data_IF_071488428141
#
_entry.id   IF_071488428141
#
_cell.length_a   1.000
_cell.length_b   1.000
_cell.length_c   1.000
_cell.angle_alpha   90.00
_cell.angle_beta   90.00
_cell.angle_gamma   90.00
#
_symmetry.space_group_name_H-M   'P 1'
#
loop_
_entity.id
_entity.type
_entity.pdbx_description
1 polymer ?
#
# COMPACT_ATOMS: atom_id res chain seq x y z
N UNK A 1 -1.25 -8.91 -6.09
CA UNK A 1 -1.78 -10.38 -6.74
C UNK A 1 -1.12 -10.31 -7.91
N UNK A 2 -0.93 -10.96 -8.80
CA UNK A 2 -0.59 -10.59 -10.14
C UNK A 2 -0.84 -12.00 -11.12
N UNK A 3 -2.13 -11.95 -11.50
CA UNK A 3 -2.52 -13.23 -11.78
C UNK A 3 -1.95 -12.79 -13.76
N UNK A 4 -1.71 -14.13 -14.00
CA UNK A 4 -1.45 -14.33 -15.24
C UNK A 4 -2.92 -14.60 -16.46
N UNK A 5 -2.80 -13.95 -17.97
CA UNK A 5 -4.05 -13.65 -17.92
C UNK A 5 -4.29 -15.57 -18.98
N UNK A 6 -5.76 -15.32 -18.62
CA UNK A 6 -6.45 -16.57 -18.58
C UNK A 6 -7.94 -16.29 -18.89
N UNK A 7 -8.29 -15.92 -20.26
CA UNK A 7 -10.01 -15.71 -20.18
C UNK A 7 -10.58 -17.19 -19.91
N UNK A 8 -10.58 -18.09 -19.88
CA UNK A 8 -11.38 -19.57 -19.77
C UNK A 8 -10.99 -19.55 -17.80
N UNK A 9 -10.24 -19.16 -17.11
CA UNK A 9 -9.76 -19.81 -15.90
C UNK A 9 -10.11 -18.21 -14.94
N UNK A 10 -11.07 -18.15 -14.04
CA UNK A 10 -11.66 -17.29 -12.92
C UNK A 10 -10.67 -17.49 -12.00
N UNK A 11 -10.50 -16.27 -11.58
CA UNK A 11 -9.55 -16.37 -10.29
C UNK A 11 -9.86 -15.38 -9.49
N UNK A 12 -10.19 -16.17 -8.34
CA UNK A 12 -11.29 -15.51 -7.04
C UNK A 12 -9.99 -15.18 -5.56
N UNK A 13 -10.21 -14.07 -5.23
CA UNK A 13 -9.37 -13.72 -3.77
C UNK A 13 -11.07 -13.32 -3.15
N UNK A 14 -10.80 -14.16 -1.65
CA UNK A 14 -11.89 -14.04 -0.36
C UNK A 14 -11.10 -13.17 0.46
N UNK A 15 -11.34 -11.88 1.04
CA UNK A 15 -11.18 -11.40 2.51
C UNK A 15 -11.97 -9.91 2.98
N UNK A 16 -12.03 -10.39 4.42
CA UNK A 16 -12.99 -9.66 4.93
C UNK A 16 -14.52 -9.20 4.59
N UNK A 17 -15.10 -10.55 4.04
CA UNK A 17 -16.09 -10.05 3.44
C UNK A 17 -16.47 -10.03 1.73
N UNK A 18 -15.24 -9.68 0.83
CA UNK A 18 -15.37 -9.04 -0.27
C UNK A 18 -14.82 -9.85 -1.19
N UNK A 19 -15.00 -10.20 -2.21
CA UNK A 19 -14.60 -11.14 -3.29
C UNK A 19 -14.06 -10.19 -4.10
N UNK A 20 -13.10 -10.51 -4.37
CA UNK A 20 -12.57 -9.90 -6.10
C UNK A 20 -12.55 -11.44 -7.15
N UNK A 21 -12.79 -11.09 -8.23
CA UNK A 21 -12.61 -12.46 -9.42
C UNK A 21 -11.87 -11.05 -10.64
N UNK A 22 -11.18 -12.03 -11.40
CA UNK A 22 -10.19 -11.97 -12.21
C UNK A 22 -9.77 -12.40 -12.82
N UNK A 23 -9.13 -12.11 -14.42
CA UNK A 23 -9.09 -13.25 -15.42
C UNK A 23 -7.41 -13.06 -16.25
N UNK A 24 -6.65 -12.02 -15.14
CA UNK A 24 -5.96 -11.94 -15.81
C UNK A 24 -5.09 -9.95 -15.29
N UNK A 25 -4.54 -9.81 -14.07
CA UNK A 25 -4.67 -8.50 -13.75
C UNK A 25 -4.11 -8.51 -12.77
N UNK A 26 -3.00 -6.91 -12.66
CA UNK A 26 -2.26 -6.74 -11.28
C UNK A 26 -3.08 -5.84 -10.57
N UNK A 27 -3.13 -6.18 -9.25
CA UNK A 27 -4.22 -5.37 -8.25
C UNK A 27 -3.74 -5.86 -6.40
N UNK A 28 -3.54 -5.09 -5.86
CA UNK A 28 -3.80 -5.10 -4.40
C UNK A 28 -5.05 -5.49 -3.83
N UNK A 29 -5.02 -5.76 -2.30
CA UNK A 29 -6.29 -6.49 -1.66
C UNK A 29 -5.83 -6.18 -0.17
N UNK A 30 -5.98 -5.25 0.35
CA UNK A 30 -5.82 -4.91 1.76
C UNK A 30 -6.68 -5.06 2.70
N UNK A 31 -7.20 -5.94 3.20
CA UNK A 31 -8.48 -6.44 3.89
C UNK A 31 -7.64 -6.80 5.65
N UNK A 32 -7.36 -6.03 6.39
CA UNK A 32 -6.98 -6.15 7.61
C UNK A 32 -8.09 -6.12 8.76
N UNK A 33 -8.20 -6.71 9.69
CA UNK A 33 -8.71 -7.02 10.93
C UNK A 33 -9.14 -5.82 11.37
N UNK A 34 -8.24 -5.25 12.31
CA UNK A 34 -8.17 -4.25 13.22
C UNK A 34 -9.22 -3.02 12.14
N UNK A 35 -9.42 -2.41 10.50
CA UNK A 35 -9.66 -2.00 9.96
C UNK A 35 -11.50 -2.22 9.97
N UNK A 36 -12.26 -1.55 9.47
CA UNK A 36 -14.00 -1.65 9.22
C UNK A 36 -14.06 -1.87 7.59
N UNK A 37 -13.00 -1.67 6.69
CA UNK A 37 -13.11 -1.82 5.43
C UNK A 37 -12.08 -2.72 4.61
N UNK A 38 -12.00 -3.11 3.40
CA UNK A 38 -11.76 -3.44 2.79
C UNK A 38 -11.10 -2.75 1.01
N UNK A 39 -9.77 -2.68 1.63
CA UNK A 39 -9.50 -1.73 0.11
C UNK A 39 -9.11 -2.80 -1.70
N UNK A 40 -9.46 -2.72 -2.51
CA UNK A 40 -9.26 -3.27 -3.75
C UNK A 40 -8.85 -2.09 -4.71
N UNK A 41 -7.38 -2.17 -4.96
CA UNK A 41 -6.58 -1.32 -5.76
C UNK A 41 -6.23 -1.69 -7.17
N UNK A 42 -6.55 -1.34 -8.57
CA UNK A 42 -6.17 -2.12 -10.11
C UNK A 42 -4.88 -1.31 -10.59
N UNK A 43 -4.25 -1.86 -10.73
CA UNK A 43 -3.13 -1.74 -11.38
C UNK A 43 -3.28 -1.78 -12.99
N UNK A 44 -3.56 -2.85 -13.23
CA UNK A 44 -3.88 -3.28 -14.96
C UNK A 44 -4.98 -4.73 -14.51
N UNK A 45 -5.07 -4.31 -16.16
CA UNK A 45 -6.61 -5.11 -16.01
C UNK A 45 -8.16 -5.21 -16.16
N UNK A 46 -8.48 -5.67 -15.80
CA UNK A 46 -9.76 -5.98 -15.24
C UNK A 46 -10.44 -6.42 -14.04
N UNK A 47 -10.95 -6.12 -12.53
CA UNK A 47 -11.25 -6.42 -11.82
C UNK A 47 -12.89 -6.01 -11.25
N UNK A 48 -13.51 -7.21 -11.08
CA UNK A 48 -15.03 -7.50 -10.35
C UNK A 48 -14.95 -7.62 -8.93
N UNK A 49 -15.13 -6.46 -7.73
CA UNK A 49 -15.79 -6.60 -6.37
C UNK A 49 -16.45 -6.87 -6.30
N UNK A 50 -17.17 -7.95 -5.52
CA UNK A 50 -18.17 -8.15 -4.67
C UNK A 50 -18.39 -7.63 -3.04
N UNK A 51 -19.55 -6.86 -2.42
CA UNK A 51 -19.63 -6.99 -1.36
C UNK A 51 -20.99 -6.93 -0.69
N UNK A 52 -21.37 -7.96 0.31
CA UNK A 52 -22.48 -8.10 0.58
C UNK A 52 -23.88 -8.00 -0.77
N UNK A 53 -23.56 -9.01 -1.77
CA UNK A 53 -24.65 -8.75 -2.84
C UNK A 53 -24.43 -7.49 -3.85
N UNK A 54 -23.61 -6.78 -3.38
CA UNK A 54 -23.56 -5.52 -4.48
C UNK A 54 -21.86 -5.50 -5.39
N UNK A 55 -22.40 -5.15 -6.41
CA UNK A 55 -21.03 -6.15 -7.68
C UNK A 55 -20.35 -4.12 -8.58
N UNK A 56 -19.15 -4.23 -8.75
CA UNK A 56 -18.72 -3.08 -8.76
C UNK A 56 -17.14 -3.75 -9.98
N UNK A 57 -16.99 -3.11 -11.24
CA UNK A 57 -15.94 -3.05 -12.01
C UNK A 57 -15.15 -2.01 -11.77
N UNK A 58 -13.86 -2.08 -11.23
CA UNK A 58 -12.77 -1.18 -11.34
C UNK A 58 -11.97 -0.96 -12.61
N UNK A 59 -11.55 0.03 -13.03
CA UNK A 59 -10.77 0.48 -14.16
C UNK A 59 -9.16 0.21 -13.36
N UNK A 60 -8.27 0.57 -14.37
CA UNK A 60 -6.71 1.31 -13.50
C UNK A 60 -6.75 2.11 -13.34
N UNK A 61 -6.16 1.93 -12.00
CA UNK A 61 -5.83 3.83 -11.66
C UNK A 61 -7.58 3.97 -10.14
N UNK A 62 -8.16 3.19 -10.51
CA UNK A 62 -9.25 2.76 -9.31
C UNK A 62 -8.68 2.04 -8.40
N UNK A 63 -9.49 2.40 -6.99
CA UNK A 63 -9.54 1.57 -5.96
C UNK A 63 -10.95 1.93 -5.21
N UNK A 64 -11.54 0.35 -5.56
CA UNK A 64 -12.70 0.44 -4.32
C UNK A 64 -12.39 0.30 -2.96
N UNK A 65 -12.84 1.15 -1.96
CA UNK A 65 -13.56 1.01 -0.39
C UNK A 65 -15.02 0.29 -0.59
N UNK A 66 -14.42 -1.21 0.27
CA UNK A 66 -15.51 -1.84 0.60
C UNK A 66 -16.02 -1.72 2.39
N UNK A 67 -16.60 -1.21 2.85
CA UNK A 67 -17.05 -1.79 4.23
C UNK A 67 -17.22 -2.60 4.65
N UNK A 68 -17.00 -3.43 5.80
CA UNK A 68 -17.18 -4.86 6.12
C UNK A 68 -18.41 -5.25 6.76
N UNK A 69 -19.45 -4.35 7.07
CA UNK A 69 -20.65 -4.17 7.61
C UNK A 69 -21.77 -4.14 6.88
N UNK A 70 -21.88 -3.32 5.76
CA UNK A 70 -22.60 -2.80 5.04
C UNK A 70 -22.32 -3.62 3.68
N UNK A 71 -23.26 -3.80 3.05
CA UNK A 71 -23.55 -3.71 1.30
C UNK A 71 -23.00 -2.77 0.39
N UNK A 72 -21.67 -2.14 0.96
CA UNK A 72 -21.28 -0.84 0.18
C UNK A 72 -19.82 -1.07 -0.94
N UNK A 73 -19.87 0.01 -1.84
CA UNK A 73 -18.58 -0.44 -2.81
C UNK A 73 -18.53 1.24 -3.34
N UNK A 74 -17.78 2.34 -2.41
CA UNK A 74 -17.25 3.41 -2.50
C UNK A 74 -15.96 3.47 -3.75
N UNK A 75 -16.15 4.16 -5.47
CA UNK A 75 -15.02 3.97 -6.29
C UNK A 75 -14.34 4.94 -6.24
N UNK A 76 -13.10 5.37 -6.05
CA UNK A 76 -12.11 6.64 -5.73
C UNK A 76 -11.34 6.36 -7.09
N UNK A 77 -10.62 7.30 -7.70
CA UNK A 77 -9.49 7.47 -8.76
C UNK A 77 -8.39 7.64 -7.39
N UNK A 78 -7.70 7.13 -7.59
CA UNK A 78 -6.49 7.04 -6.55
C UNK A 78 -5.08 6.88 -7.69
N UNK A 79 -3.50 7.02 -6.83
CA UNK A 79 -2.38 6.94 -7.18
C UNK A 79 -1.96 5.43 -6.87
N UNK A 80 -2.67 4.08 -7.69
CA UNK A 80 -3.13 2.83 -7.56
C UNK A 80 -1.24 2.26 -7.02
N UNK A 81 -0.22 3.34 -7.83
CA UNK A 81 0.87 2.77 -8.13
C UNK A 81 1.62 2.76 -6.34
N UNK A 82 0.72 3.28 -5.79
CA UNK A 82 1.45 3.60 -3.90
C UNK A 82 0.98 1.78 -3.70
N UNK A 83 -0.30 1.50 -3.95
CA UNK A 83 -0.95 0.44 -3.01
C UNK A 83 -0.38 -0.87 -4.01
N UNK A 84 0.38 -0.73 -5.24
CA UNK A 84 0.89 -2.05 -5.64
C UNK A 84 2.19 -2.02 -6.06
N UNK A 85 3.11 -1.08 -4.91
CA UNK A 85 4.29 -0.95 -5.19
C UNK A 85 4.95 -2.20 -5.22
N UNK A 86 4.59 -3.62 -3.98
CA UNK A 86 5.14 -4.94 -4.27
C UNK A 86 5.06 -5.39 -5.54
N UNK A 87 5.29 -5.10 -6.46
CA UNK A 87 4.69 -5.46 -8.19
C UNK A 87 6.06 -4.83 -8.83
N UNK A 88 6.48 -3.96 -8.04
CA UNK A 88 8.06 -3.47 -8.55
C UNK A 88 9.44 -3.98 -7.94
N UNK A 89 10.08 -4.62 -8.78
CA UNK A 89 11.56 -5.03 -8.60
C UNK A 89 12.60 -3.58 -7.92
N UNK A 90 12.00 -2.46 -7.94
CA UNK A 90 12.46 -1.67 -7.03
C UNK A 90 11.88 0.13 -6.86
N UNK A 91 12.24 0.74 -5.88
CA UNK A 91 11.31 1.78 -5.27
C UNK A 91 12.44 2.81 -5.39
N UNK A 92 12.21 3.54 -6.70
CA UNK A 92 13.46 4.94 -6.90
C UNK A 92 12.87 6.12 -5.69
N UNK A 93 13.21 6.78 -5.09
CA UNK A 93 12.84 8.02 -4.61
C UNK A 93 13.52 8.92 -5.25
N UNK A 94 12.92 10.56 -5.75
CA UNK A 94 13.55 11.60 -6.08
C UNK A 94 13.25 12.70 -5.94
N UNK A 95 13.81 13.44 -4.62
CA UNK A 95 13.43 14.58 -4.33
C UNK A 95 12.46 14.66 -3.10
N UNK A 96 12.31 13.27 -2.61
CA UNK A 96 10.94 13.15 -1.16
C UNK A 96 11.48 13.39 0.01
N UNK A 97 10.90 14.32 0.54
CA UNK A 97 11.03 14.27 2.20
C UNK A 97 10.69 13.06 2.97
N UNK A 98 11.06 13.21 3.80
CA UNK A 98 10.67 12.08 5.37
C UNK A 98 9.15 12.03 5.16
N UNK A 99 7.93 12.48 5.38
CA UNK A 99 6.74 12.43 5.05
C UNK A 99 5.91 12.15 4.13
N UNK A 100 6.73 12.54 3.31
CA UNK A 100 6.29 11.88 1.79
C UNK A 100 7.07 10.27 2.06
N UNK A 101 8.19 10.06 2.16
CA UNK A 101 8.65 8.28 2.05
C UNK A 101 7.89 7.65 2.98
N UNK A 102 7.44 8.23 3.97
CA UNK A 102 6.67 7.11 4.84
C UNK A 102 5.97 6.63 4.48
N UNK A 103 4.94 7.02 3.45
CA UNK A 103 3.77 6.62 2.96
C UNK A 103 4.16 5.16 2.02
N UNK A 104 4.75 5.68 1.42
CA UNK A 104 5.83 4.78 0.32
C UNK A 104 6.33 3.72 1.10
N UNK A 105 6.78 3.61 2.07
CA UNK A 105 7.69 2.45 2.99
C UNK A 105 6.67 1.91 4.21
N UNK A 106 6.05 2.41 4.39
CA UNK A 106 4.80 2.18 4.79
C UNK A 106 4.13 1.11 3.96
N UNK A 107 3.94 1.09 2.54
CA UNK A 107 3.04 0.31 2.30
C UNK A 107 3.87 -0.96 1.40
N UNK A 108 5.24 -0.71 1.40
CA UNK A 108 6.16 -1.05 0.90
C UNK A 108 6.78 -2.52 2.07
N UNK A 109 6.58 -1.90 2.94
CA UNK A 109 7.24 -2.86 4.42
C UNK A 109 5.87 -3.83 5.20
N UNK A 110 4.53 -2.86 4.58
CA UNK A 110 3.63 -3.32 5.59
C UNK A 110 3.60 -3.05 6.94
N UNK A 111 4.27 -1.88 7.28
CA UNK A 111 4.44 -1.52 8.79
C UNK A 111 4.04 0.03 8.81
N UNK A 112 3.43 0.26 10.43
CA UNK A 112 2.69 1.90 10.48
C UNK A 112 3.87 2.33 10.59
N UNK A 113 3.78 3.57 9.99
CA UNK A 113 5.21 4.29 10.07
C UNK A 113 4.65 5.67 10.79
N UNK A 114 5.54 6.18 12.16
CA UNK A 114 4.85 7.33 12.60
C UNK A 114 5.45 8.13 12.97
N UNK A 115 5.57 9.50 12.18
CA UNK A 115 6.32 10.75 12.31
C UNK A 115 6.42 11.79 13.64
N UNK A 116 7.23 12.17 14.23
CA UNK A 116 7.11 12.99 15.19
C UNK A 116 7.18 14.46 14.64
N UNK A 117 6.14 15.49 15.06
CA UNK A 117 5.39 16.16 14.01
C UNK A 117 7.19 17.57 13.81
N UNK A 118 8.14 17.56 14.83
CA UNK A 118 9.39 17.70 15.10
C UNK A 118 10.18 17.87 13.85
N UNK A 119 9.99 16.72 13.36
CA UNK A 119 11.10 16.04 11.95
C UNK A 119 11.26 17.39 10.74
N UNK A 120 12.16 17.86 10.30
CA UNK A 120 12.78 18.57 9.24
C UNK A 120 11.68 18.30 8.24
N UNK A 121 11.18 19.09 7.24
CA UNK A 121 10.02 19.31 6.83
C UNK A 121 10.35 19.22 5.25
N UNK A 122 11.98 19.76 5.50
CA UNK A 122 12.37 20.65 3.83
C UNK A 122 13.77 19.55 3.54
N UNK A 123 14.39 18.75 4.26
CA UNK A 123 15.59 17.92 3.63
C UNK A 123 14.55 16.80 2.60
N UNK A 124 15.18 16.57 1.64
CA UNK A 124 15.05 15.64 0.84
C UNK A 124 15.74 14.46 0.13
N UNK A 125 15.09 13.33 -0.08
CA UNK A 125 16.23 12.35 0.26
C UNK A 125 16.01 11.77 -1.81
N UNK A 126 17.36 11.58 -2.20
CA UNK A 126 16.97 10.41 -3.52
C UNK A 126 18.02 9.47 -3.35
N UNK A 127 17.63 8.29 -3.21
CA UNK A 127 17.61 6.68 -3.31
C UNK A 127 16.61 5.88 -3.99
N UNK A 128 17.16 4.77 -4.35
CA UNK A 128 16.37 3.69 -4.51
C UNK A 128 16.29 2.42 -3.67
N UNK A 129 16.13 1.88 -3.42
CA UNK A 129 15.53 0.29 -2.79
C UNK A 129 15.17 -0.68 -3.54
N UNK A 130 15.66 -1.83 -3.39
CA UNK A 130 15.76 -2.86 -4.29
C UNK A 130 15.63 -3.80 -3.07
N UNK A 131 16.31 -4.94 -2.17
CA UNK A 131 16.30 -5.61 -1.22
C UNK A 131 16.86 -5.21 0.43
N UNK A 132 17.04 -4.27 0.61
CA UNK A 132 16.77 -2.89 1.80
C UNK A 132 16.03 -3.80 2.56
N UNK A 133 16.34 -3.83 3.80
CA UNK A 133 15.39 -3.92 5.13
C UNK A 133 14.63 -2.29 5.33
N UNK A 134 13.56 -2.29 5.91
CA UNK A 134 12.55 -1.17 6.56
C UNK A 134 14.49 -0.24 7.37
N UNK A 135 14.68 -1.66 8.88
CA UNK A 135 15.87 -0.75 9.49
C UNK A 135 17.27 -0.23 8.90
N UNK A 136 17.76 -1.06 7.69
CA UNK A 136 18.87 -0.67 6.66
C UNK A 136 18.19 0.66 5.98
N UNK A 137 17.31 1.02 5.64
CA UNK A 137 16.33 2.43 4.89
C UNK A 137 16.65 3.51 6.06
N UNK A 138 16.08 2.88 6.95
CA UNK A 138 16.36 4.17 8.02
C UNK A 138 17.41 4.54 9.18
N UNK A 139 18.26 3.42 8.84
CA UNK A 139 20.01 3.50 9.25
C UNK A 139 20.57 4.22 8.16
N UNK A 140 20.16 4.50 6.83
CA UNK A 140 20.67 5.42 5.91
C UNK A 140 20.15 6.57 6.00
N UNK A 141 18.96 6.98 6.50
CA UNK A 141 18.51 8.35 6.75
C UNK A 141 19.13 8.92 7.93
N UNK A 142 18.95 8.22 8.75
CA UNK A 142 19.40 8.90 10.20
C UNK A 142 21.14 8.91 10.40
N UNK A 143 21.73 8.62 9.12
CA UNK A 143 23.49 9.34 8.93
C UNK A 143 23.17 10.67 8.38
N UNK A 144 22.50 11.17 8.03
CA UNK A 144 22.46 12.39 7.33
C UNK A 144 21.37 13.33 7.65
N UNK A 145 20.76 12.75 8.03
CA UNK A 145 19.22 13.40 9.37
C UNK A 145 19.28 12.84 10.99
N UNK A 146 19.78 14.06 11.83
CA UNK A 146 19.54 14.06 13.26
C UNK A 146 17.98 12.94 13.51
N UNK A 147 17.77 11.92 13.00
CA UNK A 147 16.45 11.10 13.70
C UNK A 147 16.69 10.21 14.15
N UNK A 148 16.17 9.27 15.26
CA UNK A 148 15.92 7.94 16.31
C UNK A 148 14.73 7.09 15.43
N UNK A 149 14.98 5.99 15.58
CA UNK A 149 13.65 5.38 15.17
C UNK A 149 13.72 3.88 16.36
N UNK A 150 12.46 3.69 16.57
CA UNK A 150 12.37 2.87 17.51
C UNK A 150 10.97 1.62 16.56
N UNK A 151 11.20 0.56 16.72
CA UNK A 151 10.29 -0.55 16.20
C UNK A 151 9.08 -0.93 17.42
N UNK A 152 8.49 -0.89 17.29
CA UNK A 152 7.35 -1.82 18.51
C UNK A 152 6.52 -2.54 18.21
N UNK A 153 6.21 -3.70 19.06
CA UNK A 153 6.04 -5.07 18.98
C UNK A 153 4.34 -5.11 18.07
N UNK A 154 3.66 -4.21 17.68
CA UNK A 154 2.53 -4.00 16.69
C UNK A 154 2.77 -3.56 15.62
N UNK A 155 3.57 -3.92 15.16
CA UNK A 155 3.97 -3.46 13.63
C UNK A 155 4.22 -2.01 13.46
N UNK A 156 4.45 -1.41 14.36
CA UNK A 156 4.64 0.07 14.42
C UNK A 156 6.13 0.38 13.92
N UNK A 157 6.34 1.32 13.76
CA UNK A 157 7.81 2.25 13.73
C UNK A 157 7.63 3.56 13.88
N UNK A 158 8.44 4.44 15.05
CA UNK A 158 8.10 5.28 15.51
C UNK A 158 9.46 5.99 15.47
N UNK A 159 9.31 7.26 14.20
CA UNK A 159 10.88 8.02 14.32
C UNK A 159 10.64 9.51 15.02
N UNK A 160 11.63 9.73 15.58
CA UNK A 160 11.68 10.97 16.36
C UNK A 160 12.79 12.26 16.09
N UNK A 161 12.98 13.16 16.07
CA UNK A 161 14.19 13.73 16.11
C UNK A 161 15.09 13.42 17.07
N UNK A 162 16.33 13.26 16.85
CA UNK A 162 17.60 12.88 17.85
C UNK A 162 17.78 14.20 18.93
#
# INVERSE_FOLDING_TARGET
>A
FEVAADPDRLFVVEGGGVVVKVHGTVFNMKAREKQDHVDVSLLSGLVVVENHGVSRSLNPGETAVCKKSVPSIEKKTTDVSISCLWAKESLRFEKKTIYELTGYLSEWYGMDIRLDPSLPTDQAYTFTITHESLEEVLCLIAKITPIEYVFDEDNTVRITRK
#
